data_IF_201018647557
#
_entry.id   IF_201018647557
#
_cell.length_a   1.000
_cell.length_b   1.000
_cell.length_c   1.000
_cell.angle_alpha   90.00
_cell.angle_beta   90.00
_cell.angle_gamma   90.00
#
_symmetry.space_group_name_H-M   'P 1'
#
loop_
_entity.id
_entity.type
_entity.pdbx_description
1 polymer ?
#
# COMPACT_ATOMS: atom_id res chain seq x y z
N UNK A 1 4.86 -41.88 -16.35
CA UNK A 1 4.02 -41.42 -15.08
C UNK A 1 3.12 -40.26 -15.11
N UNK A 2 2.09 -39.89 -15.09
CA UNK A 2 1.70 -38.57 -15.46
C UNK A 2 0.49 -38.42 -14.26
N UNK A 3 1.27 -37.17 -13.32
CA UNK A 3 0.84 -36.48 -12.43
C UNK A 3 -0.33 -35.74 -12.96
N UNK A 4 -1.78 -35.49 -12.56
CA UNK A 4 -2.64 -35.00 -12.61
C UNK A 4 -2.73 -34.33 -10.86
N UNK A 5 -2.46 -32.77 -10.61
CA UNK A 5 -2.73 -32.34 -9.13
C UNK A 5 -4.32 -31.40 -9.72
N UNK A 6 -5.35 -32.04 -8.56
CA UNK A 6 -6.41 -31.12 -8.82
C UNK A 6 -5.82 -29.80 -7.22
N UNK A 7 -6.08 -28.81 -7.90
CA UNK A 7 -5.80 -28.07 -6.80
C UNK A 7 -6.84 -27.81 -5.73
N UNK A 8 -6.91 -28.96 -5.19
CA UNK A 8 -7.64 -28.14 -3.52
C UNK A 8 -7.65 -27.35 -3.02
N UNK A 9 -7.62 -26.24 -1.98
CA UNK A 9 -7.42 -24.97 -1.56
C UNK A 9 -6.54 -25.31 -0.33
N UNK A 10 -5.68 -26.11 -0.46
CA UNK A 10 -4.84 -26.86 1.11
C UNK A 10 -3.70 -26.99 0.23
N UNK A 11 -2.53 -26.50 -0.04
CA UNK A 11 -1.43 -26.03 0.60
C UNK A 11 -0.54 -24.91 -0.02
N UNK A 12 -0.69 -23.90 -0.13
CA UNK A 12 0.49 -22.97 -0.27
C UNK A 12 1.05 -22.65 0.49
N UNK A 13 0.20 -22.85 2.43
CA UNK A 13 0.76 -22.60 3.55
C UNK A 13 2.22 -23.96 3.47
N UNK A 14 1.70 -24.92 2.65
CA UNK A 14 3.03 -25.90 3.00
C UNK A 14 3.74 -25.60 2.28
N UNK A 15 3.96 -25.03 1.07
CA UNK A 15 4.72 -24.78 0.28
C UNK A 15 5.77 -23.73 0.27
N UNK A 16 5.31 -22.56 1.19
CA UNK A 16 5.79 -21.36 1.91
C UNK A 16 7.05 -21.71 3.12
N UNK A 17 6.37 -22.76 3.67
CA UNK A 17 7.18 -23.24 5.07
C UNK A 17 8.19 -24.27 4.61
N UNK A 18 8.06 -25.23 3.91
CA UNK A 18 8.89 -25.51 3.32
C UNK A 18 10.60 -24.95 2.33
N UNK A 19 10.09 -24.00 1.60
CA UNK A 19 10.85 -23.11 0.88
C UNK A 19 11.82 -22.03 2.07
N UNK A 20 11.08 -21.66 3.38
CA UNK A 20 11.61 -20.91 4.18
C UNK A 20 12.80 -21.65 5.02
N UNK A 21 12.64 -23.37 5.34
CA UNK A 21 13.57 -23.87 5.64
C UNK A 21 14.91 -24.08 4.46
N UNK A 22 14.52 -23.92 3.07
CA UNK A 22 15.65 -24.06 2.05
C UNK A 22 16.43 -23.15 1.95
N UNK A 23 15.92 -21.51 2.28
CA UNK A 23 16.57 -20.25 2.37
C UNK A 23 17.43 -20.32 3.59
N UNK A 24 16.72 -20.93 4.62
CA UNK A 24 17.82 -21.39 5.88
C UNK A 24 18.90 -22.34 5.64
N UNK A 25 18.63 -23.41 4.89
CA UNK A 25 20.01 -24.24 4.87
C UNK A 25 21.09 -23.83 4.00
N UNK A 26 20.66 -23.39 2.81
CA UNK A 26 21.55 -22.57 1.77
C UNK A 26 22.27 -21.24 1.51
N UNK A 27 21.44 -20.53 2.74
CA UNK A 27 22.04 -18.80 2.28
C UNK A 27 21.81 -18.53 0.93
N UNK A 28 20.69 -19.02 0.30
CA UNK A 28 20.65 -18.15 -0.90
C UNK A 28 19.40 -16.97 -0.89
N UNK A 29 19.51 -15.80 -1.48
CA UNK A 29 19.07 -14.62 -1.31
C UNK A 29 17.50 -14.89 -1.91
N UNK A 30 16.77 -14.75 -0.82
CA UNK A 30 14.65 -14.47 -1.41
C UNK A 30 14.79 -14.25 -2.68
N UNK A 31 15.53 -13.18 -3.26
CA UNK A 31 15.31 -12.65 -4.41
C UNK A 31 15.96 -13.75 -5.76
N UNK A 32 16.81 -14.51 -5.50
CA UNK A 32 17.02 -15.91 -6.35
C UNK A 32 16.16 -16.57 -6.60
N UNK A 33 15.79 -17.15 -5.47
CA UNK A 33 14.64 -17.69 -5.40
C UNK A 33 12.98 -17.37 -6.30
N UNK A 34 12.60 -16.28 -5.93
CA UNK A 34 11.43 -15.94 -6.66
C UNK A 34 11.88 -15.96 -7.99
N UNK A 35 12.92 -15.01 -8.41
CA UNK A 35 13.24 -15.11 -9.93
C UNK A 35 12.78 -16.88 -10.71
N UNK A 36 13.41 -17.79 -10.25
CA UNK A 36 12.92 -19.33 -10.32
C UNK A 36 11.25 -19.45 -10.39
N UNK A 37 10.95 -18.96 -9.61
CA UNK A 37 8.98 -19.37 -9.20
C UNK A 37 8.45 -18.23 -10.64
N UNK A 38 8.76 -17.22 -10.78
CA UNK A 38 8.45 -16.35 -11.66
C UNK A 38 8.96 -17.39 -12.77
N UNK A 39 10.02 -17.73 -13.91
CA UNK A 39 10.00 -18.16 -14.35
C UNK A 39 9.16 -19.40 -14.84
N UNK A 40 8.82 -20.31 -13.53
CA UNK A 40 8.05 -21.13 -13.89
C UNK A 40 6.51 -20.90 -14.42
N UNK A 41 6.20 -19.65 -13.76
CA UNK A 41 4.37 -19.19 -13.90
C UNK A 41 4.62 -18.22 -15.52
N UNK A 42 5.63 -18.18 -16.03
CA UNK A 42 5.65 -17.29 -16.97
C UNK A 42 5.53 -17.89 -18.51
N UNK A 43 5.03 -19.03 -18.10
CA UNK A 43 5.05 -19.67 -19.39
C UNK A 43 3.74 -19.86 -20.04
N UNK A 44 2.76 -19.26 -19.60
CA UNK A 44 1.60 -19.63 -19.61
C UNK A 44 0.67 -18.34 -19.31
N UNK A 45 0.73 -17.04 -20.07
CA UNK A 45 -0.11 -16.03 -19.96
C UNK A 45 0.20 -14.83 -20.76
N UNK A 46 -0.60 -14.71 -22.07
CA UNK A 46 -0.79 -13.65 -23.28
C UNK A 46 -2.22 -13.57 -22.78
N UNK A 47 -3.14 -13.18 -22.65
CA UNK A 47 -4.56 -13.05 -23.04
C UNK A 47 -4.83 -11.34 -23.56
N UNK A 48 -5.33 -11.36 -24.80
CA UNK A 48 -6.23 -10.56 -25.46
C UNK A 48 -7.23 -10.15 -25.09
N UNK A 49 -7.50 -8.81 -25.65
CA UNK A 49 -9.10 -8.72 -25.40
C UNK A 49 -9.96 -9.22 -26.43
N UNK A 50 -11.18 -9.73 -26.38
CA UNK A 50 -12.31 -10.16 -27.06
C UNK A 50 -13.37 -9.38 -26.67
N UNK A 51 -13.88 -8.55 -27.69
CA UNK A 51 -15.59 -8.38 -27.45
C UNK A 51 -16.87 -8.97 -27.84
N UNK A 52 -18.31 -8.66 -27.38
CA UNK A 52 -19.15 -9.34 -27.28
C UNK A 52 -19.59 -10.31 -28.55
N UNK A 53 -20.69 -10.67 -28.17
CA UNK A 53 -22.16 -10.82 -28.40
C UNK A 53 -22.94 -12.10 -27.91
N UNK A 54 -24.10 -11.66 -27.51
CA UNK A 54 -25.58 -12.53 -27.39
C UNK A 54 -25.73 -13.68 -27.17
N UNK A 55 -26.94 -13.73 -25.94
CA UNK A 55 -27.72 -15.47 -25.87
C UNK A 55 -28.41 -15.73 -24.79
N UNK A 56 -29.52 -15.43 -24.54
CA UNK A 56 -30.76 -15.78 -23.57
C UNK A 56 -30.55 -16.32 -22.73
N UNK A 57 -31.46 -16.11 -21.64
CA UNK A 57 -32.76 -16.15 -20.54
C UNK A 57 -32.72 -17.50 -19.87
N UNK A 58 -32.68 -17.71 -18.76
CA UNK A 58 -33.61 -18.60 -18.02
C UNK A 58 -33.77 -17.48 -16.44
N UNK A 59 -34.93 -18.11 -15.75
CA UNK A 59 -35.41 -17.24 -14.47
C UNK A 59 -35.12 -18.27 -13.28
N UNK A 60 -34.07 -18.05 -11.55
CA UNK A 60 -34.53 -18.58 -10.75
C UNK A 60 -33.62 -17.77 -9.74
N UNK A 61 -34.07 -18.10 -8.20
CA UNK A 61 -34.71 -16.70 -7.26
C UNK A 61 -34.20 -16.15 -6.81
N UNK A 62 -34.60 -15.01 -6.17
CA UNK A 62 -33.91 -14.01 -5.12
C UNK A 62 -33.75 -14.80 -3.59
N UNK A 63 -32.45 -14.91 -3.10
CA UNK A 63 -31.98 -14.67 -1.62
C UNK A 63 -32.53 -13.21 -0.95
N UNK A 64 -33.63 -14.03 0.13
CA UNK A 64 -34.07 -13.02 1.99
C UNK A 64 -32.80 -12.59 2.26
N UNK A 65 -33.05 -11.43 2.34
CA UNK A 65 -31.90 -10.62 3.13
C UNK A 65 -32.41 -10.82 4.98
N UNK A 66 -31.43 -11.63 5.19
CA UNK A 66 -30.90 -11.40 7.00
C UNK A 66 -30.28 -10.35 7.23
N UNK A 67 -30.35 -9.69 8.79
CA UNK A 67 -29.91 -8.63 8.91
C UNK A 67 -28.46 -8.53 8.96
N UNK A 68 -27.52 -8.05 8.74
CA UNK A 68 -26.34 -7.49 8.89
C UNK A 68 -25.90 -7.11 10.08
N UNK A 69 -25.37 -7.84 11.30
CA UNK A 69 -25.08 -6.39 12.46
C UNK A 69 -24.41 -5.44 12.22
N UNK A 70 -24.85 -4.53 12.44
CA UNK A 70 -24.53 -3.18 11.91
C UNK A 70 -23.21 -2.91 13.11
N UNK A 71 -22.08 -2.83 12.83
CA UNK A 71 -20.77 -2.21 13.67
C UNK A 71 -20.28 -1.25 12.07
N UNK A 72 -21.02 -0.10 12.12
CA UNK A 72 -20.33 1.17 11.84
C UNK A 72 -19.71 1.76 13.35
N UNK A 73 -18.87 1.65 13.16
CA UNK A 73 -17.59 2.45 14.09
C UNK A 73 -18.17 3.88 13.61
N UNK A 74 -18.43 4.83 14.12
CA UNK A 74 -18.31 6.40 13.85
C UNK A 74 -17.25 6.79 13.90
N UNK A 75 -17.00 7.29 12.61
CA UNK A 75 -15.71 8.26 12.18
C UNK A 75 -15.71 9.38 13.49
N UNK A 76 -14.53 8.61 14.33
CA UNK A 76 -14.05 10.61 15.09
C UNK A 76 -13.65 11.37 14.38
N UNK A 77 -14.61 12.74 14.63
CA UNK A 77 -14.43 14.03 13.86
C UNK A 77 -13.13 14.39 13.93
N UNK A 78 -12.20 14.23 13.30
CA UNK A 78 -10.94 15.33 12.25
C UNK A 78 -11.86 15.87 11.42
N UNK A 79 -12.10 17.23 10.55
CA UNK A 79 -12.21 17.53 9.42
C UNK A 79 -11.42 17.84 9.26
N UNK A 80 -11.02 17.59 8.34
CA UNK A 80 -10.03 17.80 7.13
C UNK A 80 -11.21 18.48 6.47
N UNK A 81 -10.16 19.95 6.05
CA UNK A 81 -11.36 20.96 4.89
C UNK A 81 -11.14 20.54 3.75
N UNK A 82 -11.46 19.51 3.16
CA UNK A 82 -11.09 18.85 2.09
C UNK A 82 -11.40 17.57 2.60
N UNK A 83 -12.28 16.72 1.34
CA UNK A 83 -12.97 15.14 1.61
C UNK A 83 -11.53 14.28 1.14
N UNK A 84 -10.89 14.55 0.17
CA UNK A 84 -9.90 13.83 -0.05
C UNK A 84 -9.72 12.55 -1.12
N UNK A 85 -10.79 12.98 -1.69
CA UNK A 85 -11.07 12.03 -3.09
C UNK A 85 -10.46 12.99 -4.35
N UNK A 86 -10.66 12.22 -5.65
CA UNK A 86 -10.27 12.59 -6.65
C UNK A 86 -10.81 14.52 -7.09
N UNK A 87 -12.04 14.24 -6.88
CA UNK A 87 -12.81 15.20 -6.82
C UNK A 87 -12.89 16.71 -6.13
N UNK A 88 -11.98 16.42 -5.05
CA UNK A 88 -11.83 17.25 -3.85
C UNK A 88 -10.62 16.75 -3.16
N UNK A 89 -9.49 16.80 -4.08
CA UNK A 89 -8.07 16.43 -3.52
C UNK A 89 -7.73 17.12 -2.50
N UNK A 90 -6.72 16.97 -1.10
CA UNK A 90 -6.57 17.64 -0.62
C UNK A 90 -5.25 18.53 -0.97
N UNK A 91 -5.18 19.99 -0.24
CA UNK A 91 -4.20 21.12 -0.97
C UNK A 91 -2.78 21.10 -0.52
N UNK A 92 -1.62 21.45 -1.73
CA UNK A 92 -0.45 21.23 -0.85
C UNK A 92 -0.64 22.16 0.69
N UNK A 93 0.80 21.27 1.58
CA UNK A 93 0.35 21.72 3.30
C UNK A 93 -0.81 21.94 4.00
N UNK A 94 -1.84 21.60 3.19
CA UNK A 94 -2.99 21.00 4.39
C UNK A 94 -3.00 19.71 4.82
N UNK A 95 -3.43 19.15 6.08
CA UNK A 95 -3.04 17.73 6.66
C UNK A 95 -4.47 17.20 6.44
N UNK A 96 -4.90 16.02 5.74
CA UNK A 96 -5.83 15.39 5.93
C UNK A 96 -5.36 14.40 7.32
N UNK A 97 -6.70 14.28 7.97
CA UNK A 97 -7.16 13.17 9.15
C UNK A 97 -7.96 12.27 8.81
N UNK A 98 -7.23 11.04 9.54
CA UNK A 98 -8.55 9.96 9.68
C UNK A 98 -8.14 9.06 10.49
N UNK A 99 -9.15 7.88 10.59
CA UNK A 99 -8.95 7.10 11.99
C UNK A 99 -8.89 5.57 10.75
N UNK A 100 -8.57 4.55 10.99
CA UNK A 100 -8.54 3.53 10.62
C UNK A 100 -8.70 2.21 11.50
N UNK A 101 -9.49 1.65 11.34
CA UNK A 101 -8.87 -0.04 11.71
C UNK A 101 -8.85 -1.25 11.32
N UNK A 102 -8.20 -1.93 11.22
CA UNK A 102 -7.02 -2.58 9.73
C UNK A 102 -6.80 -4.23 10.32
N UNK A 103 -7.58 -5.32 9.95
CA UNK A 103 -7.15 -6.46 10.08
C UNK A 103 -5.64 -6.77 9.78
N UNK A 104 -5.07 -7.06 10.73
CA UNK A 104 -3.36 -7.19 10.53
C UNK A 104 -3.11 -8.70 11.27
N UNK A 105 -2.99 -9.79 10.48
CA UNK A 105 -2.33 -11.20 10.68
C UNK A 105 -3.46 -11.40 11.15
N UNK A 106 -3.47 -11.94 12.61
CA UNK A 106 -4.17 -12.42 14.08
C UNK A 106 -4.95 -11.65 14.44
N UNK A 107 -4.38 -10.24 14.47
CA UNK A 107 -5.34 -9.03 15.37
C UNK A 107 -5.50 -7.70 14.24
N UNK A 108 -6.43 -7.08 14.95
CA UNK A 108 -6.89 -5.56 14.25
C UNK A 108 -6.19 -5.19 15.46
N UNK A 109 -5.74 -3.71 14.27
CA UNK A 109 -5.04 -2.58 14.52
C UNK A 109 -5.83 -1.50 14.43
N UNK A 110 -5.62 -0.46 15.09
CA UNK A 110 -6.25 0.80 15.07
C UNK A 110 -5.52 2.24 15.27
N UNK A 111 -5.95 3.16 14.68
CA UNK A 111 -4.84 4.29 14.90
C UNK A 111 -5.64 5.62 14.72
N UNK A 112 -5.50 6.61 15.00
CA UNK A 112 -5.62 7.87 14.00
C UNK A 112 -4.83 8.67 13.25
N UNK A 113 -4.65 8.87 12.00
CA UNK A 113 -3.31 9.22 11.44
C UNK A 113 -3.82 10.44 10.87
N UNK A 114 -2.86 11.08 10.28
CA UNK A 114 -2.77 12.21 9.94
C UNK A 114 -1.60 12.58 9.02
N UNK A 115 -1.63 12.52 7.61
CA UNK A 115 -0.80 13.10 6.61
C UNK A 115 -1.10 14.39 5.77
N UNK A 116 0.43 14.89 5.80
CA UNK A 116 0.87 16.45 5.10
C UNK A 116 1.62 16.15 4.18
N UNK A 117 1.58 16.76 3.29
CA UNK A 117 2.56 17.13 2.17
C UNK A 117 2.99 18.65 2.22
N UNK A 118 4.49 18.40 2.63
CA UNK A 118 4.80 19.64 3.30
C UNK A 118 5.34 20.48 1.93
N UNK A 119 6.22 19.69 1.02
CA UNK A 119 7.23 20.35 0.20
C UNK A 119 7.00 19.42 -0.97
N UNK A 120 7.19 20.07 -2.58
CA UNK A 120 7.16 19.25 -3.74
C UNK A 120 8.12 20.04 -4.52
N UNK A 121 9.07 19.22 -4.63
CA UNK A 121 10.22 19.82 -5.55
C UNK A 121 10.42 19.08 -7.24
N UNK A 122 10.48 19.34 -7.78
CA UNK A 122 10.69 19.09 -9.53
C UNK A 122 12.55 18.23 -9.11
N UNK A 123 12.65 17.01 -9.81
CA UNK A 123 13.93 16.28 -9.66
C UNK A 123 13.88 16.00 -11.16
N UNK A 124 15.32 15.55 -11.26
CA UNK A 124 15.45 15.31 -13.04
C UNK A 124 15.70 13.59 -12.74
N UNK A 125 16.16 13.09 -14.39
CA UNK A 125 16.08 11.48 -14.16
C UNK A 125 17.23 11.31 -14.05
N UNK A 126 18.20 12.33 -14.31
CA UNK A 126 19.42 11.88 -13.33
C UNK A 126 19.71 11.98 -11.60
N UNK A 127 18.70 12.93 -11.29
CA UNK A 127 19.05 12.91 -9.45
C UNK A 127 18.54 11.10 -9.13
N UNK A 128 17.10 10.51 -9.82
CA UNK A 128 16.55 9.48 -9.67
C UNK A 128 17.86 8.59 -9.43
N UNK A 129 18.43 8.37 -10.63
CA UNK A 129 19.25 7.05 -11.25
C UNK A 129 20.77 7.40 -10.21
N UNK A 130 20.84 8.72 -9.70
CA UNK A 130 22.00 9.06 -8.52
C UNK A 130 22.01 8.30 -7.02
N UNK A 131 20.17 7.86 -7.60
CA UNK A 131 19.80 7.39 -5.90
C UNK A 131 20.10 5.56 -6.37
N UNK A 132 19.95 5.40 -7.24
CA UNK A 132 20.23 3.75 -7.67
C UNK A 132 18.96 2.90 -8.28
N UNK A 133 17.90 3.96 -8.59
CA UNK A 133 16.50 3.65 -8.80
C UNK A 133 16.73 3.64 -10.46
N UNK A 134 15.95 2.66 -11.21
CA UNK A 134 16.85 2.63 -12.83
C UNK A 134 14.77 2.28 -13.50
N UNK A 135 14.72 3.68 -14.19
CA UNK A 135 13.51 3.39 -15.23
C UNK A 135 13.16 2.81 -16.46
N UNK A 136 14.71 2.48 -16.78
CA UNK A 136 15.06 2.06 -18.25
C UNK A 136 14.47 2.87 -19.41
N UNK A 137 13.77 2.19 -20.43
CA UNK A 137 13.56 3.25 -21.37
C UNK A 137 11.99 3.41 -21.34
N UNK A 138 11.81 3.29 -19.95
CA UNK A 138 10.00 3.87 -19.68
C UNK A 138 10.30 5.28 -19.17
N UNK A 139 11.55 5.86 -18.78
CA UNK A 139 11.64 7.15 -18.14
C UNK A 139 11.64 8.07 -18.88
N UNK A 140 11.49 8.01 -20.48
CA UNK A 140 10.92 8.96 -21.64
C UNK A 140 9.49 10.11 -21.25
N UNK A 141 8.75 8.82 -20.42
CA UNK A 141 7.33 8.95 -20.39
C UNK A 141 6.80 9.77 -19.06
N UNK A 142 7.88 9.93 -18.24
CA UNK A 142 7.58 10.37 -16.87
C UNK A 142 8.28 11.64 -16.65
N UNK A 143 7.98 12.56 -15.78
CA UNK A 143 8.26 13.76 -15.36
C UNK A 143 8.78 13.05 -13.39
N UNK A 144 9.54 13.44 -12.99
CA UNK A 144 9.94 13.47 -11.45
C UNK A 144 10.01 14.29 -10.50
N UNK A 145 9.37 14.23 -9.27
CA UNK A 145 9.14 14.86 -8.14
C UNK A 145 9.64 14.36 -6.77
N UNK A 146 10.45 14.86 -5.78
CA UNK A 146 10.48 14.55 -4.78
C UNK A 146 9.24 15.47 -3.46
N UNK A 147 8.61 14.75 -3.37
CA UNK A 147 7.35 15.22 -2.39
C UNK A 147 8.12 15.04 -0.47
N UNK A 148 8.24 15.85 0.19
CA UNK A 148 8.50 15.57 1.29
C UNK A 148 7.01 16.02 2.03
N UNK A 149 7.18 15.01 2.82
CA UNK A 149 5.78 14.51 3.67
C UNK A 149 5.85 14.09 4.90
N UNK A 150 5.36 14.30 6.08
CA UNK A 150 4.67 14.22 7.25
C UNK A 150 3.42 13.27 7.98
N UNK A 151 3.55 12.00 8.52
CA UNK A 151 2.61 11.18 9.00
C UNK A 151 2.91 11.23 10.59
N UNK A 152 1.76 11.33 11.01
CA UNK A 152 1.47 11.42 13.07
C UNK A 152 0.39 10.17 12.59
N UNK A 153 1.26 9.24 13.29
CA UNK A 153 -0.03 8.09 14.62
C UNK A 153 -0.11 8.31 15.97
N UNK A 154 -2.01 8.54 16.07
CA UNK A 154 -1.87 8.74 17.07
C UNK A 154 -3.21 7.73 17.82
N UNK A 155 -3.18 7.31 19.09
CA UNK A 155 -3.86 6.77 19.57
C UNK A 155 -3.85 4.91 18.85
N UNK A 156 -2.40 4.81 18.67
CA UNK A 156 -2.53 3.49 17.88
C UNK A 156 -2.38 2.31 18.65
N UNK A 157 -3.24 1.13 18.20
CA UNK A 157 -3.47 0.32 19.60
C UNK A 157 -3.80 -1.38 18.42
N UNK A 158 -3.46 -2.53 19.00
CA UNK A 158 -3.76 -3.54 18.56
C UNK A 158 -4.56 -4.28 19.56
N UNK A 159 -5.62 -5.18 19.31
CA UNK A 159 -6.51 -5.65 20.03
C UNK A 159 -6.24 -7.44 20.45
N UNK A 160 -5.34 -7.45 20.28
CA UNK A 160 -4.65 -8.86 20.53
C UNK A 160 -3.38 -9.17 20.58
N UNK A 161 -2.74 -9.78 21.23
CA UNK A 161 -1.09 -10.23 21.21
C UNK A 161 -0.10 -9.39 21.17
N UNK A 162 0.92 -9.23 20.80
CA UNK A 162 1.93 -8.14 20.64
C UNK A 162 2.51 -8.17 19.09
N UNK A 163 2.76 -6.79 18.78
CA UNK A 163 3.15 -6.76 17.40
C UNK A 163 4.12 -5.65 17.24
N UNK A 164 5.38 -5.75 16.05
CA UNK A 164 6.24 -4.70 15.60
C UNK A 164 5.20 -3.41 15.78
N UNK A 165 5.88 -2.22 16.08
CA UNK A 165 4.92 -0.81 15.99
C UNK A 165 5.13 -0.66 14.53
N UNK A 166 6.17 -0.95 13.92
CA UNK A 166 6.33 -0.36 12.13
C UNK A 166 4.90 -1.25 11.48
N UNK A 167 4.98 -2.22 11.57
CA UNK A 167 4.03 -2.84 10.41
C UNK A 167 2.79 -2.73 10.47
N UNK A 168 2.00 -2.60 11.42
CA UNK A 168 0.34 -2.48 11.42
C UNK A 168 -0.16 -0.74 11.19
N UNK A 169 0.74 0.17 11.76
CA UNK A 169 1.18 1.57 11.33
C UNK A 169 1.88 2.46 10.64
N UNK A 170 2.71 1.59 9.84
CA UNK A 170 3.18 2.40 8.50
C UNK A 170 2.04 2.86 7.45
N UNK A 171 2.35 3.71 6.89
CA UNK A 171 0.96 3.98 5.56
C UNK A 171 1.64 3.90 4.18
N UNK A 172 1.05 3.03 3.27
CA UNK A 172 1.60 3.02 2.01
C UNK A 172 1.34 4.23 1.00
N UNK A 173 2.69 4.99 0.08
CA UNK A 173 2.64 5.32 -0.59
C UNK A 173 2.08 4.67 -2.30
N UNK A 174 0.95 4.40 -2.49
CA UNK A 174 0.10 4.09 -3.78
C UNK A 174 1.15 4.26 -4.94
N UNK A 175 0.92 5.80 -5.40
CA UNK A 175 1.94 6.05 -6.29
C UNK A 175 1.18 7.40 -6.96
N UNK A 176 1.34 7.75 -8.14
CA UNK A 176 0.22 8.75 -8.74
C UNK A 176 -0.34 8.34 -9.71
N UNK A 177 -1.79 9.52 -9.91
CA UNK A 177 -3.13 9.11 -10.52
C UNK A 177 -2.99 10.85 -11.40
N UNK A 178 -3.25 10.52 -12.10
CA UNK A 178 -3.85 12.07 -13.01
C UNK A 178 -5.59 11.76 -12.81
N UNK A 179 -6.56 13.13 -12.95
CA UNK A 179 -7.39 13.66 -13.31
C UNK A 179 -8.24 12.26 -14.20
N UNK A 180 -7.60 12.04 -15.39
CA UNK A 180 -7.97 11.30 -16.46
C UNK A 180 -8.14 9.88 -16.01
N UNK A 181 -7.37 9.20 -14.73
CA UNK A 181 -7.73 7.89 -14.34
C UNK A 181 -6.38 7.22 -14.30
N UNK A 182 -5.46 7.61 -15.10
CA UNK A 182 -3.97 7.47 -15.21
C UNK A 182 -3.34 7.05 -14.10
N UNK A 183 -2.81 5.90 -14.52
CA UNK A 183 -1.80 5.66 -12.68
C UNK A 183 -0.54 5.22 -13.05
N UNK A 184 0.11 5.84 -12.23
CA UNK A 184 1.70 4.78 -11.88
C UNK A 184 1.63 4.54 -10.41
N UNK A 185 1.78 3.34 -10.44
CA UNK A 185 1.44 2.37 -9.18
C UNK A 185 2.90 1.89 -8.46
N UNK A 186 2.87 1.86 -7.35
CA UNK A 186 4.30 1.39 -7.10
C UNK A 186 4.45 -0.22 -7.70
N UNK A 187 5.33 -0.94 -7.63
CA UNK A 187 6.04 -2.19 -8.06
C UNK A 187 5.25 -2.86 -6.57
N UNK A 188 5.75 -3.04 -5.19
CA UNK A 188 5.74 -3.49 -4.36
C UNK A 188 5.27 -2.22 -2.96
N UNK A 189 4.72 -2.78 -1.81
CA UNK A 189 4.39 -2.08 -0.89
C UNK A 189 5.71 -0.75 -0.59
N UNK A 190 6.61 -0.63 -0.96
CA UNK A 190 7.68 0.24 -1.05
C UNK A 190 7.98 0.87 -1.96
N UNK A 191 7.19 0.97 -3.27
CA UNK A 191 8.09 1.42 -4.63
C UNK A 191 8.79 3.12 -4.25
N UNK A 192 8.26 3.82 -3.68
CA UNK A 192 8.10 5.21 -3.91
C UNK A 192 8.46 6.28 -2.92
N UNK A 193 8.69 5.65 -1.57
CA UNK A 193 8.65 6.09 -0.15
C UNK A 193 10.06 6.76 0.24
N UNK A 194 10.83 6.31 -0.68
CA UNK A 194 12.22 7.13 -0.30
C UNK A 194 12.77 7.21 1.32
N UNK A 195 12.89 7.98 1.67
CA UNK A 195 13.25 8.19 3.39
C UNK A 195 11.89 8.24 3.83
N UNK A 196 10.91 8.24 3.80
CA UNK A 196 9.96 8.34 4.72
C UNK A 196 9.66 7.27 5.57
N UNK A 197 9.78 6.30 4.58
CA UNK A 197 9.62 4.58 5.78
C UNK A 197 10.89 4.04 6.30
N UNK A 198 11.95 4.45 5.83
CA UNK A 198 12.88 4.58 6.91
C UNK A 198 12.78 5.21 8.23
N UNK A 199 12.17 6.50 7.77
CA UNK A 199 12.22 7.32 9.02
C UNK A 199 11.07 6.61 9.81
N UNK A 200 9.62 5.98 8.96
CA UNK A 200 9.18 5.78 10.46
C UNK A 200 9.38 4.55 10.64
N UNK A 201 10.25 3.61 10.44
CA UNK A 201 11.03 2.20 11.32
C UNK A 201 12.30 3.13 11.98
N UNK A 202 12.85 3.87 12.00
CA UNK A 202 13.56 4.52 12.93
C UNK A 202 13.43 5.27 14.06
N UNK A 203 11.85 6.03 14.06
CA UNK A 203 11.52 6.34 15.17
C UNK A 203 10.40 5.17 15.81
N UNK A 204 10.92 4.38 15.76
CA UNK A 204 10.14 3.37 17.10
C UNK A 204 11.10 2.16 17.25
N UNK A 205 12.12 2.28 17.06
CA UNK A 205 13.18 1.81 17.41
C UNK A 205 13.86 1.98 18.60
N UNK A 206 14.22 0.94 19.35
CA UNK A 206 14.70 1.10 20.87
C UNK A 206 16.06 1.36 20.82
N UNK A 207 16.91 1.69 21.76
CA UNK A 207 18.57 1.71 21.78
C UNK A 207 19.53 1.01 21.43
N UNK A 208 19.12 -0.02 21.10
CA UNK A 208 19.90 -1.18 20.59
C UNK A 208 18.90 -1.22 19.03
N UNK A 209 18.78 -0.70 18.28
CA UNK A 209 18.53 -0.61 17.01
C UNK A 209 16.93 -1.59 17.14
N UNK A 210 16.16 -2.31 17.64
CA UNK A 210 15.36 -3.02 17.48
C UNK A 210 13.67 -2.65 17.59
N UNK A 211 12.95 -2.64 16.37
CA UNK A 211 11.93 -2.06 16.20
C UNK A 211 11.04 -2.54 17.88
N UNK A 212 10.51 -1.65 18.34
CA UNK A 212 9.37 -1.69 19.40
C UNK A 212 8.53 -2.42 19.15
N UNK A 213 8.04 -3.33 20.59
CA UNK A 213 6.70 -4.05 20.02
C UNK A 213 5.76 -2.93 20.94
N UNK A 214 4.37 -3.01 20.41
CA UNK A 214 3.11 -2.83 21.03
C UNK A 214 2.49 -4.07 21.83
N UNK A 215 1.64 -3.94 23.14
CA UNK A 215 1.07 -5.63 23.55
C UNK A 215 -0.26 -4.47 23.35
N UNK A 216 -1.31 -5.73 23.29
CA UNK A 216 -2.81 -5.56 23.47
C UNK A 216 -3.12 -5.04 25.06
N UNK A 217 -3.60 -4.00 24.92
CA UNK A 217 -3.96 -2.67 26.27
C UNK A 217 -2.90 -1.72 25.91
N UNK A 218 -1.80 -1.66 25.02
CA UNK A 218 -0.71 -0.23 25.52
C UNK A 218 -1.76 0.70 24.12
N UNK A 219 -0.98 1.93 24.29
CA UNK A 219 -1.31 2.79 23.29
C UNK A 219 0.01 3.44 22.67
N UNK A 220 -0.08 3.37 21.08
CA UNK A 220 1.39 4.23 20.92
C UNK A 220 1.36 5.32 20.18
N UNK A 221 1.91 6.46 20.14
CA UNK A 221 2.14 7.70 19.48
C UNK A 221 3.56 7.97 19.06
N UNK A 222 3.28 8.18 17.52
CA UNK A 222 4.88 8.86 17.16
C UNK A 222 4.54 9.22 15.75
N UNK A 223 5.58 10.08 14.86
CA UNK A 223 5.32 11.12 13.99
C UNK A 223 6.76 11.14 13.38
N UNK A 224 6.84 11.20 11.60
CA UNK A 224 7.80 10.28 10.98
C UNK A 224 7.90 11.59 9.85
N UNK A 225 8.92 12.19 9.50
CA UNK A 225 8.45 13.01 8.14
C UNK A 225 9.64 12.30 7.21
N UNK A 226 9.73 12.14 6.03
CA UNK A 226 10.63 12.17 5.05
C UNK A 226 10.51 12.58 3.58
N UNK A 227 11.14 11.75 2.55
CA UNK A 227 11.14 12.61 1.14
C UNK A 227 10.52 10.75 0.42
N UNK A 228 9.64 11.00 -0.73
CA UNK A 228 8.87 10.49 -1.77
C UNK A 228 9.63 10.70 -2.90
N UNK A 229 9.80 9.99 -3.37
CA UNK A 229 10.15 10.25 -4.99
C UNK A 229 9.07 9.60 -6.18
N UNK A 230 8.57 10.36 -6.35
CA UNK A 230 7.10 9.62 -7.38
C UNK A 230 7.21 10.40 -8.86
N UNK A 231 7.05 9.18 -9.90
CA UNK A 231 6.96 9.22 -11.11
C UNK A 231 5.61 10.28 -11.53
N UNK A 232 5.44 10.91 -12.59
CA UNK A 232 4.33 11.70 -12.76
C UNK A 232 4.14 11.18 -14.08
N UNK A 233 3.04 11.11 -14.58
CA UNK A 233 2.60 11.29 -15.97
C UNK A 233 2.78 12.61 -17.01
N UNK A 234 3.82 12.85 -17.82
CA UNK A 234 4.03 14.05 -18.16
C UNK A 234 2.77 14.54 -19.16
N UNK A 235 3.33 15.96 -19.14
CA UNK A 235 2.20 16.74 -19.61
C UNK A 235 0.92 16.89 -18.70
N UNK A 236 0.78 16.11 -17.75
CA UNK A 236 -0.81 16.20 -16.69
C UNK A 236 -1.13 16.70 -15.62
N UNK A 237 -2.12 16.82 -15.20
CA UNK A 237 -2.42 17.20 -13.67
C UNK A 237 -2.04 15.68 -13.04
N UNK A 238 -1.58 15.87 -12.04
CA UNK A 238 -0.81 14.47 -11.17
C UNK A 238 -1.01 14.83 -9.88
N UNK A 239 -1.78 13.49 -9.06
CA UNK A 239 -2.12 13.45 -7.76
C UNK A 239 -1.04 13.03 -6.69
N UNK A 240 -0.49 12.46 -5.55
CA UNK A 240 -0.01 11.92 -5.02
C UNK A 240 -0.93 11.01 -4.47
N UNK A 241 -0.88 10.01 -4.45
CA UNK A 241 -1.90 8.71 -3.62
C UNK A 241 -1.74 8.18 -2.86
N UNK A 242 -2.24 8.02 -1.40
CA UNK A 242 -1.92 7.21 -0.16
C UNK A 242 -2.91 6.34 0.05
N UNK A 243 -2.75 5.16 0.10
CA UNK A 243 -3.44 4.24 0.96
C UNK A 243 -4.32 4.48 2.42
N UNK A 244 -5.01 5.02 2.53
CA UNK A 244 -5.70 5.31 3.46
C UNK A 244 -6.03 4.13 4.71
N UNK A 245 -6.95 3.68 4.57
CA UNK A 245 -7.55 2.31 5.09
C UNK A 245 -7.56 1.26 3.67
N UNK A 246 -6.98 0.20 4.06
CA UNK A 246 -7.05 -1.00 3.00
C UNK A 246 -8.00 -2.02 3.83
N UNK A 247 -9.05 -1.98 4.70
CA UNK A 247 -10.24 -1.97 5.05
C UNK A 247 -11.32 -2.26 4.32
N UNK A 248 -11.33 -0.99 3.50
CA UNK A 248 -12.14 -0.51 2.74
C UNK A 248 -12.19 -0.80 0.99
N UNK A 249 -13.57 -0.63 0.73
CA UNK A 249 -13.41 -1.05 -1.17
C UNK A 249 -12.63 0.01 -1.89
N UNK A 250 -11.62 -0.52 -2.73
CA UNK A 250 -10.86 -0.46 -3.69
C UNK A 250 -10.84 1.47 -3.96
N UNK A 251 -11.71 1.82 -4.31
CA UNK A 251 -11.92 3.10 -4.66
C UNK A 251 -11.89 4.12 -3.55
N UNK A 252 -12.47 3.70 -2.33
CA UNK A 252 -12.30 3.93 -1.18
C UNK A 252 -11.30 4.73 0.13
N UNK A 253 -10.14 3.41 -0.56
CA UNK A 253 -9.23 3.49 0.67
C UNK A 253 -7.89 3.98 0.04
N UNK A 254 -8.23 5.10 -0.65
CA UNK A 254 -7.66 5.97 -1.16
C UNK A 254 -7.62 7.86 -0.68
N UNK A 255 -6.70 8.22 -0.31
CA UNK A 255 -6.47 9.92 -0.29
C UNK A 255 -5.51 10.80 -1.60
N UNK A 256 -6.10 11.33 -2.29
CA UNK A 256 -5.38 12.31 -3.22
C UNK A 256 -5.13 13.60 -2.53
N UNK A 257 -3.46 14.01 -3.00
CA UNK A 257 -3.12 15.48 -2.66
C UNK A 257 -2.59 15.88 -3.75
N UNK A 258 -3.04 16.94 -3.91
CA UNK A 258 -2.92 18.43 -4.94
C UNK A 258 -0.93 18.25 -5.07
N UNK A 259 -0.59 18.18 -5.79
CA UNK A 259 0.60 18.45 -6.04
C UNK A 259 1.70 20.30 -6.24
N UNK A 260 0.41 20.82 -6.61
CA UNK A 260 0.88 22.59 -7.61
C UNK A 260 -0.52 23.24 -6.70
#
# INVERSE_FOLDING_TARGET
>A
ISFTCSFDNVDIKNLLLGYYFVILAKKESFHSLIHKIFNILDGTTQSIYLSSESGNNTSTPKPQTSPTPNNTSKPSNTTSKNAGTLEDPIKLGDTYSWSAREKYIDTYASADYSFTVKNVKPITLDDVESLGIRYGSNAVHFDFVMITAEVKVSNGKIESGEEFMYLPFARDIWGSKTSTGMSIIGGTDYGFEGSLMDNCRATVEDSNGFIKKLKAGEVCEFSYSGNIILPLTKDAENYLVIRKDGSLDYYDSFAYFRLK
#
